data_IF_053348609511
#
_entry.id   IF_053348609511
#
_cell.length_a   1.000
_cell.length_b   1.000
_cell.length_c   1.000
_cell.angle_alpha   90.00
_cell.angle_beta   90.00
_cell.angle_gamma   90.00
#
_symmetry.space_group_name_H-M   'P 1'
#
loop_
_entity.id
_entity.type
_entity.pdbx_description
1 polymer ?
#
# COMPACT_ATOMS: atom_id res chain seq x y z
N UNK A 1 19.55 -43.20 -9.20
CA UNK A 1 18.91 -41.96 -9.34
C UNK A 1 18.41 -41.07 -7.86
N UNK A 2 19.31 -40.67 -7.64
CA UNK A 2 18.67 -39.55 -6.73
C UNK A 2 18.13 -38.32 -7.11
N UNK A 3 16.90 -38.33 -6.86
CA UNK A 3 15.98 -36.87 -6.77
C UNK A 3 16.49 -36.06 -6.36
N UNK A 4 17.18 -34.85 -6.56
CA UNK A 4 17.65 -33.44 -6.27
C UNK A 4 16.66 -32.64 -5.95
N UNK A 5 15.97 -32.54 -4.51
CA UNK A 5 15.17 -31.80 -4.60
C UNK A 5 15.23 -30.26 -4.71
N UNK A 6 14.43 -29.51 -6.11
CA UNK A 6 14.51 -28.84 -6.20
C UNK A 6 14.41 -27.56 -5.09
N UNK A 7 15.58 -26.68 -5.17
CA UNK A 7 14.74 -25.71 -4.11
C UNK A 7 14.58 -24.23 -4.10
N UNK A 8 13.70 -23.83 -5.17
CA UNK A 8 12.99 -22.72 -5.83
C UNK A 8 12.31 -22.70 -4.76
N UNK A 9 11.19 -23.05 -4.22
CA UNK A 9 9.93 -22.93 -3.58
C UNK A 9 10.20 -22.34 -2.22
N UNK A 10 11.29 -22.82 -1.53
CA UNK A 10 11.26 -21.98 -0.01
C UNK A 10 11.79 -20.74 -0.07
N UNK A 11 12.50 -20.33 -1.21
CA UNK A 11 12.92 -18.90 -1.07
C UNK A 11 11.66 -17.84 -1.46
N UNK A 12 10.38 -18.48 -2.46
CA UNK A 12 9.59 -17.65 -3.03
C UNK A 12 8.27 -17.97 -1.94
N UNK A 13 7.99 -18.98 -0.86
CA UNK A 13 7.26 -18.78 0.41
C UNK A 13 7.83 -18.10 1.31
N UNK A 14 9.39 -17.79 1.63
CA UNK A 14 9.85 -16.80 2.44
C UNK A 14 9.47 -15.60 2.25
N UNK A 15 9.77 -15.36 1.01
CA UNK A 15 9.59 -13.68 0.69
C UNK A 15 8.27 -13.01 0.50
N UNK A 16 7.13 -14.07 0.40
CA UNK A 16 5.86 -14.57 0.81
C UNK A 16 5.18 -14.11 2.79
N UNK A 17 6.12 -14.80 3.37
CA UNK A 17 5.84 -14.50 4.55
C UNK A 17 6.26 -13.31 4.86
N UNK A 18 7.26 -13.11 4.54
CA UNK A 18 8.02 -11.88 4.90
C UNK A 18 7.30 -10.02 4.31
N UNK A 19 6.69 -10.64 3.67
CA UNK A 19 6.07 -9.55 3.02
C UNK A 19 4.31 -9.29 3.40
N UNK A 20 3.83 -10.45 4.01
CA UNK A 20 2.61 -10.87 4.36
C UNK A 20 2.35 -9.93 6.63
N UNK A 21 3.95 -10.58 6.74
CA UNK A 21 4.52 -10.16 8.06
C UNK A 21 4.64 -8.57 7.56
N UNK A 22 4.91 -7.85 6.66
CA UNK A 22 5.43 -6.50 6.48
C UNK A 22 4.01 -5.47 6.39
N UNK A 23 3.09 -6.17 5.73
CA UNK A 23 1.69 -5.61 5.25
C UNK A 23 0.91 -5.79 6.82
N UNK A 24 1.24 -6.94 7.09
CA UNK A 24 0.51 -6.35 8.79
C UNK A 24 0.89 -5.38 9.96
N UNK A 25 2.15 -5.48 9.97
CA UNK A 25 2.63 -4.62 10.57
C UNK A 25 2.44 -3.15 10.34
N UNK A 26 2.52 -2.88 8.67
CA UNK A 26 2.33 -1.53 8.58
C UNK A 26 0.85 -1.05 8.56
N UNK A 27 -0.55 -2.38 8.49
CA UNK A 27 -1.41 -1.97 8.70
C UNK A 27 -1.68 -1.19 10.01
N UNK A 28 -1.14 -2.42 11.33
CA UNK A 28 -1.17 -2.00 12.63
C UNK A 28 0.12 -0.48 12.59
N UNK A 29 0.41 -0.26 12.53
CA UNK A 29 1.30 1.09 12.28
C UNK A 29 0.26 2.43 11.98
N UNK A 30 -0.40 2.00 10.63
CA UNK A 30 -1.16 3.04 10.20
C UNK A 30 -2.52 3.40 10.96
N UNK A 31 -3.15 2.32 12.17
CA UNK A 31 -4.17 2.25 12.75
C UNK A 31 -3.37 3.32 14.00
N UNK A 32 -2.32 3.62 14.18
CA UNK A 32 -2.11 3.86 15.41
C UNK A 32 -1.58 5.74 15.28
N UNK A 33 -1.55 6.46 13.86
CA UNK A 33 -1.50 7.59 13.41
C UNK A 33 -2.72 8.79 13.31
N UNK A 34 -2.34 9.15 13.91
CA UNK A 34 -3.58 10.48 14.60
C UNK A 34 -3.84 11.14 13.50
N UNK A 35 -3.55 11.42 12.13
CA UNK A 35 -3.78 11.32 11.09
C UNK A 35 -4.37 10.49 10.18
N UNK A 36 -4.87 9.38 10.91
CA UNK A 36 -5.42 8.38 9.97
C UNK A 36 -6.78 8.06 10.57
N UNK A 37 -7.47 8.30 9.88
CA UNK A 37 -9.26 7.04 10.66
C UNK A 37 -9.44 6.29 10.44
N UNK A 38 -8.80 5.62 9.08
CA UNK A 38 -9.23 4.43 8.86
C UNK A 38 -7.99 4.22 7.42
N UNK A 39 -7.65 2.70 6.93
CA UNK A 39 -6.80 2.59 6.50
C UNK A 39 -6.73 1.29 5.45
N UNK A 40 -6.67 1.68 4.43
CA UNK A 40 -6.52 -0.43 3.63
C UNK A 40 -5.45 -0.05 2.56
N UNK A 41 -4.57 -1.28 2.57
CA UNK A 41 -3.13 -1.21 1.80
C UNK A 41 -3.30 -2.06 1.01
N UNK A 42 -2.92 -2.34 0.00
CA UNK A 42 -3.05 -3.20 -1.33
C UNK A 42 -2.03 -3.48 -1.92
N UNK A 43 -1.54 -4.27 -2.43
CA UNK A 43 -0.51 -4.85 -3.72
C UNK A 43 -1.14 -4.96 -4.82
N UNK A 44 -0.65 -4.26 -5.93
CA UNK A 44 -1.12 -4.12 -6.78
C UNK A 44 0.13 -3.73 -7.79
N UNK A 45 -0.24 -4.46 -9.11
CA UNK A 45 1.26 -4.02 -10.24
C UNK A 45 0.83 -3.15 -11.14
N UNK A 46 1.91 -2.02 -11.08
CA UNK A 46 1.76 -0.52 -11.98
C UNK A 46 2.61 -1.33 -13.42
N UNK A 47 2.38 -0.64 -14.29
CA UNK A 47 2.70 -0.30 -15.51
C UNK A 47 3.81 0.44 -15.44
N UNK A 48 5.24 -0.16 -15.71
CA UNK A 48 6.77 0.38 -15.52
C UNK A 48 7.61 0.36 -14.12
N UNK A 49 6.45 0.08 -13.59
CA UNK A 49 6.94 0.50 -12.06
C UNK A 49 6.82 -1.04 -11.51
N UNK A 50 6.61 -2.20 -11.98
CA UNK A 50 6.10 -3.32 -11.61
C UNK A 50 5.40 -3.20 -10.32
N UNK A 51 5.81 -4.23 -9.03
CA UNK A 51 4.89 -4.75 -7.80
C UNK A 51 5.30 -3.08 -6.61
N UNK A 52 3.70 -2.80 -6.68
CA UNK A 52 3.80 -1.52 -5.93
C UNK A 52 2.90 -1.46 -4.79
N UNK A 53 2.58 -0.53 -3.64
CA UNK A 53 1.84 -1.22 -2.51
C UNK A 53 1.23 0.50 -2.34
N UNK A 54 -0.38 0.54 -2.90
CA UNK A 54 -1.51 1.30 -2.40
C UNK A 54 -1.89 1.43 -0.94
N UNK A 55 -1.05 2.27 -0.45
CA UNK A 55 -1.95 2.72 0.82
C UNK A 55 -2.77 4.01 0.96
N UNK A 56 -4.15 3.86 0.47
CA UNK A 56 -5.74 4.29 1.41
C UNK A 56 -5.80 4.37 2.30
N UNK A 57 -5.56 5.91 2.70
CA UNK A 57 -6.17 6.11 4.20
C UNK A 57 -7.27 7.38 4.12
N UNK A 58 -8.40 7.43 5.32
CA UNK A 58 -9.56 8.44 5.23
C UNK A 58 -8.70 9.29 6.50
N UNK A 59 -7.94 10.39 5.91
CA UNK A 59 -8.13 11.32 7.02
C UNK A 59 -9.09 12.11 7.81
N UNK A 60 -8.85 12.48 9.45
CA UNK A 60 -9.55 12.96 10.54
C UNK A 60 -10.62 14.14 9.52
N UNK A 61 -9.61 14.78 8.90
CA UNK A 61 -10.22 16.22 8.66
C UNK A 61 -8.75 16.72 7.22
N UNK A 62 -9.79 17.51 6.09
CA UNK A 62 -9.17 17.40 5.10
C UNK A 62 -7.68 18.32 4.99
N UNK A 63 -7.92 19.19 6.15
CA UNK A 63 -6.51 19.73 6.48
C UNK A 63 -5.24 18.77 6.68
N UNK A 64 -5.68 17.59 7.35
CA UNK A 64 -4.32 16.38 7.60
C UNK A 64 -3.88 15.98 6.44
N UNK A 65 -4.65 15.72 5.13
CA UNK A 65 -4.28 15.24 3.80
C UNK A 65 -2.86 14.98 3.83
N UNK A 66 -1.94 15.79 3.47
CA UNK A 66 -1.18 16.41 3.03
C UNK A 66 0.29 15.74 4.56
N UNK A 67 -0.17 15.98 5.83
CA UNK A 67 0.88 15.68 6.44
C UNK A 67 0.57 13.87 7.02
N UNK A 68 -0.99 13.34 6.64
CA UNK A 68 -1.17 11.89 6.89
C UNK A 68 -0.57 11.57 5.69
N UNK A 69 -0.92 12.02 4.27
CA UNK A 69 0.43 11.31 3.06
C UNK A 69 2.03 10.91 3.29
N UNK A 70 2.31 12.17 4.06
CA UNK A 70 4.12 11.81 4.52
C UNK A 70 3.85 10.85 5.02
N UNK A 71 3.26 10.28 6.77
CA UNK A 71 3.83 9.54 7.39
C UNK A 71 2.68 8.22 6.97
N UNK A 72 2.28 8.48 6.47
CA UNK A 72 1.73 6.89 5.41
C UNK A 72 2.94 6.54 4.71
N UNK A 73 3.27 7.18 4.15
CA UNK A 73 4.51 6.55 2.91
C UNK A 73 5.60 6.35 4.07
N UNK A 74 5.87 7.28 5.16
CA UNK A 74 6.99 7.05 5.67
C UNK A 74 7.03 5.62 6.44
N UNK A 75 5.78 5.07 6.76
CA UNK A 75 5.67 3.80 7.30
C UNK A 75 5.64 2.86 6.11
N UNK A 76 5.20 3.22 5.17
CA UNK A 76 5.10 2.07 3.99
C UNK A 76 6.48 1.58 3.37
N UNK A 77 7.58 2.93 3.98
CA UNK A 77 9.05 2.93 3.42
C UNK A 77 9.46 2.16 4.53
N UNK A 78 9.30 2.26 5.70
CA UNK A 78 9.72 1.37 6.64
C UNK A 78 9.49 0.20 6.91
N UNK A 79 8.51 -0.46 6.58
CA UNK A 79 7.91 -2.07 6.86
C UNK A 79 8.13 -2.54 5.31
N UNK A 80 7.84 -1.97 4.71
CA UNK A 80 8.31 -2.23 2.79
C UNK A 80 9.05 -1.80 2.27
N UNK A 81 10.14 -1.76 2.25
CA UNK A 81 11.28 -0.75 1.99
C UNK A 81 11.62 -1.35 0.56
N UNK A 82 11.58 -2.55 -0.24
CA UNK A 82 11.81 -3.03 -1.06
C UNK A 82 10.60 -2.94 -2.26
N UNK A 83 9.47 -1.94 -1.16
CA UNK A 83 8.53 -2.28 -2.71
C UNK A 83 8.05 -0.41 -3.24
N UNK A 84 7.64 -0.03 -4.29
CA UNK A 84 7.45 1.13 -4.59
C UNK A 84 5.78 1.26 -3.43
N UNK A 85 5.77 2.26 -2.97
CA UNK A 85 4.46 2.51 -2.33
C UNK A 85 4.07 4.37 -2.62
N UNK A 86 2.39 4.17 -2.68
CA UNK A 86 1.83 5.50 -3.40
C UNK A 86 0.81 5.30 -2.34
N UNK A 87 0.71 6.52 -1.52
CA UNK A 87 -0.42 6.86 -0.56
C UNK A 87 -1.27 8.09 -0.74
N UNK A 88 -2.35 7.64 -0.69
CA UNK A 88 -3.72 8.32 -1.12
C UNK A 88 -4.71 8.74 -0.70
N UNK A 89 -5.31 9.50 -0.37
CA UNK A 89 -6.49 10.06 1.04
C UNK A 89 -7.58 9.76 0.21
N UNK A 90 -8.46 9.03 0.91
CA UNK A 90 -9.80 8.62 0.07
C UNK A 90 -10.78 9.15 1.70
N UNK A 91 -11.96 9.44 0.76
CA UNK A 91 -13.07 9.71 1.51
C UNK A 91 -13.48 8.83 2.78
N UNK A 92 -13.65 7.30 1.83
CA UNK A 92 -14.06 6.15 2.90
C UNK A 92 -13.17 4.44 2.19
N UNK A 93 -12.85 3.77 2.85
CA UNK A 93 -12.45 2.85 2.19
C UNK A 93 -13.43 1.83 1.48
N UNK A 94 -13.49 1.23 0.68
CA UNK A 94 -14.35 0.26 0.05
C UNK A 94 -14.63 -1.10 0.56
N UNK A 95 -15.73 -1.33 1.12
CA UNK A 95 -15.65 -2.73 2.00
C UNK A 95 -16.71 -3.53 1.22
N UNK A 96 -16.71 -4.96 1.61
CA UNK A 96 -17.72 -5.79 1.01
C UNK A 96 -18.80 -5.94 2.16
N UNK A 97 -19.79 -6.47 2.31
CA UNK A 97 -20.83 -7.05 2.60
C UNK A 97 -21.00 -7.87 4.17
N UNK A 98 -19.28 -8.79 3.89
CA UNK A 98 -18.59 -9.03 5.26
C UNK A 98 -18.13 -8.14 5.66
N UNK A 99 -17.78 -6.76 5.72
CA UNK A 99 -16.68 -6.25 6.07
C UNK A 99 -14.96 -5.81 6.17
N UNK A 100 -14.91 -7.12 5.21
CA UNK A 100 -13.76 -6.53 4.31
C UNK A 100 -13.60 -5.60 3.47
N UNK A 101 -12.13 -5.47 3.19
CA UNK A 101 -11.68 -4.13 2.16
C UNK A 101 -12.12 -4.66 0.67
N UNK A 102 -12.52 -3.99 -0.17
CA UNK A 102 -12.80 -4.50 -1.42
C UNK A 102 -11.86 -3.78 -2.51
N UNK A 103 -10.57 -4.45 -2.16
CA UNK A 103 -9.25 -4.15 -2.60
C UNK A 103 -9.67 -4.04 -4.40
N UNK A 104 -10.72 -4.71 -5.36
CA UNK A 104 -10.36 -3.97 -6.95
C UNK A 104 -11.25 -3.10 -6.22
N UNK A 105 -12.42 -2.40 -6.33
CA UNK A 105 -13.06 -1.24 -6.11
C UNK A 105 -12.25 0.08 -5.87
N UNK A 106 -11.20 -0.50 -4.62
CA UNK A 106 -10.47 0.60 -3.68
C UNK A 106 -9.63 1.25 -5.48
N UNK A 107 -8.37 0.05 -5.98
CA UNK A 107 -7.89 0.22 -6.93
C UNK A 107 -8.84 1.12 -8.07
N UNK A 108 -9.86 0.71 -8.60
CA UNK A 108 -10.67 1.74 -9.54
C UNK A 108 -10.65 3.00 -9.19
N UNK A 109 -11.17 3.08 -7.86
CA UNK A 109 -11.26 4.52 -7.82
C UNK A 109 -9.55 5.24 -7.80
N UNK A 110 -8.90 4.70 -7.08
CA UNK A 110 -7.40 5.29 -6.60
C UNK A 110 -6.71 5.59 -8.16
N UNK A 111 -6.57 4.30 -8.88
CA UNK A 111 -5.75 4.20 -9.95
C UNK A 111 -5.44 5.73 -10.84
N UNK A 112 -6.67 6.23 -11.40
CA UNK A 112 -6.82 7.34 -12.36
C UNK A 112 -6.50 8.99 -11.25
N UNK A 113 -5.75 8.46 -10.12
CA UNK A 113 -5.10 9.37 -9.91
C UNK A 113 -3.72 8.99 -9.32
N UNK A 114 -3.38 7.85 -9.00
CA UNK A 114 -1.32 7.76 -9.24
C UNK A 114 -1.64 7.50 -10.75
N UNK A 115 -2.08 7.64 -11.67
CA UNK A 115 -1.57 7.38 -12.95
C UNK A 115 -1.10 9.06 -13.46
N UNK A 116 -1.96 10.21 -12.58
CA UNK A 116 -2.03 11.18 -13.09
C UNK A 116 -1.06 12.19 -11.96
N UNK A 117 -0.98 11.48 -11.31
CA UNK A 117 0.70 11.37 -10.21
C UNK A 117 1.62 11.71 -10.94
N UNK A 118 1.41 10.19 -11.08
CA UNK A 118 2.63 9.29 -11.87
C UNK A 118 3.19 10.18 -13.25
N UNK A 119 2.34 10.72 -14.25
CA UNK A 119 2.19 11.55 -15.48
C UNK A 119 2.64 12.94 -15.13
N UNK A 120 2.28 13.41 -13.91
CA UNK A 120 2.59 15.17 -13.51
C UNK A 120 3.79 15.33 -12.87
N UNK A 121 5.03 15.23 -13.26
CA UNK A 121 6.73 15.70 -12.82
C UNK A 121 6.58 16.72 -12.04
N UNK A 122 5.49 17.17 -11.15
CA UNK A 122 5.30 18.49 -10.75
C UNK A 122 4.55 18.41 -9.34
N UNK A 123 5.71 17.92 -7.93
CA UNK A 123 5.59 17.92 -6.59
C UNK A 123 6.97 17.60 -5.96
N UNK A 124 7.95 17.51 -6.46
CA UNK A 124 9.01 17.31 -5.78
C UNK A 124 10.32 18.52 -5.42
N UNK A 125 9.34 19.47 -5.38
CA UNK A 125 10.12 20.84 -5.15
C UNK A 125 9.33 21.61 -4.13
N UNK A 126 9.27 21.61 -3.14
CA UNK A 126 9.38 22.90 -1.92
C UNK A 126 9.93 22.24 -0.72
#
# INVERSE_FOLDING_TARGET
MTATPHLPDLFEDAQEMDLERGFFALEGELLELSCVRECAVVLTDLPELGSAVVAAFVPPTPRQEISGRRAVLAACQRNLPELYAHAVAVDEVPRTDQGAVHGSELLDRVLPQIARDLMSPAAMSD
#
